data_IF_097392006202
#
_entry.id   IF_097392006202
#
_cell.length_a   1.000
_cell.length_b   1.000
_cell.length_c   1.000
_cell.angle_alpha   90.00
_cell.angle_beta   90.00
_cell.angle_gamma   90.00
#
_symmetry.space_group_name_H-M   'P 1'
#
loop_
_entity.id
_entity.type
_entity.pdbx_description
1 polymer ?
#
# COMPACT_ATOMS: atom_id res chain seq x y z
N UNK A 1 -1.30 -17.79 15.35
CA UNK A 1 -1.35 -17.45 14.54
C UNK A 1 -1.30 -15.45 14.92
N UNK A 2 -0.02 -14.78 14.53
CA UNK A 2 0.16 -13.47 14.53
C UNK A 2 0.21 -12.75 13.29
N UNK A 3 -0.58 -11.51 13.33
CA UNK A 3 -0.45 -10.40 12.48
C UNK A 3 0.13 -8.89 12.27
N UNK A 4 0.97 -9.06 11.83
CA UNK A 4 1.86 -7.94 11.98
C UNK A 4 2.09 -6.84 10.68
N UNK A 5 1.04 -5.85 10.24
CA UNK A 5 0.54 -5.17 9.18
C UNK A 5 1.19 -3.64 9.74
N UNK A 6 1.93 -3.49 8.63
CA UNK A 6 3.09 -2.00 8.21
C UNK A 6 2.94 -2.05 6.68
N UNK A 7 2.41 -0.23 6.79
CA UNK A 7 2.35 0.81 6.09
C UNK A 7 3.77 1.02 6.00
N UNK A 8 4.28 0.77 4.37
CA UNK A 8 5.01 1.68 3.26
C UNK A 8 5.57 2.76 3.78
N UNK A 9 6.97 3.28 4.09
CA UNK A 9 7.54 3.89 4.52
C UNK A 9 6.87 5.47 3.64
N UNK A 10 7.36 6.89 4.09
CA UNK A 10 7.17 8.21 3.63
C UNK A 10 7.50 8.13 1.99
N UNK A 11 6.99 8.30 0.87
CA UNK A 11 7.15 8.92 -0.17
C UNK A 11 7.47 10.09 -1.05
N UNK A 12 7.75 10.64 -2.20
CA UNK A 12 7.51 11.53 -2.74
C UNK A 12 6.13 11.87 -3.11
N UNK A 13 5.74 10.84 -3.65
CA UNK A 13 4.15 11.53 -4.16
C UNK A 13 3.38 12.05 -2.64
N UNK A 14 3.78 11.20 -1.38
CA UNK A 14 3.20 11.30 -0.46
C UNK A 14 3.21 13.14 -0.13
N UNK A 15 4.66 13.74 0.01
CA UNK A 15 5.41 14.87 0.25
C UNK A 15 4.32 15.74 -0.43
N UNK A 16 4.25 15.37 -1.89
CA UNK A 16 3.56 16.18 -3.00
C UNK A 16 2.06 15.65 -2.91
N UNK A 17 1.39 14.89 -1.81
CA UNK A 17 -0.22 15.38 -1.61
C UNK A 17 -0.86 14.85 -2.59
N UNK A 18 -0.51 14.03 -3.49
CA UNK A 18 -0.82 13.41 -4.51
C UNK A 18 -0.82 12.08 -4.22
N UNK A 19 -2.39 11.59 -5.58
CA UNK A 19 -2.37 10.24 -5.14
C UNK A 19 -1.87 9.50 -6.04
N UNK A 20 -1.56 8.49 -5.13
CA UNK A 20 -0.14 7.37 -5.71
C UNK A 20 -1.05 6.14 -6.50
N UNK A 21 -1.87 5.48 -5.69
CA UNK A 21 -2.16 4.69 -6.06
C UNK A 21 -1.12 3.30 -6.45
N UNK A 22 -1.26 2.88 -8.13
CA UNK A 22 -0.36 1.76 -8.56
C UNK A 22 0.97 2.57 -9.16
N UNK A 23 1.27 3.86 -9.34
CA UNK A 23 2.27 4.33 -9.45
C UNK A 23 3.40 4.37 -8.80
N UNK A 24 4.24 3.88 -9.29
CA UNK A 24 5.60 3.82 -8.53
C UNK A 24 5.90 5.29 -7.78
N UNK A 25 6.52 5.37 -6.71
CA UNK A 25 6.78 6.19 -6.04
C UNK A 25 8.17 5.67 -5.02
N UNK A 26 9.24 6.43 -5.31
CA UNK A 26 10.58 6.16 -4.09
C UNK A 26 10.23 6.75 -2.99
N UNK A 27 10.87 6.03 -2.06
CA UNK A 27 11.07 6.23 -0.47
C UNK A 27 11.75 7.64 -0.43
N UNK A 28 11.07 8.57 0.17
CA UNK A 28 11.98 9.66 0.89
C UNK A 28 12.93 9.22 1.30
N UNK A 29 14.04 10.35 1.96
CA UNK A 29 15.28 9.63 3.10
C UNK A 29 14.27 9.58 4.63
N UNK A 30 12.85 10.71 5.16
CA UNK A 30 12.38 10.17 6.26
C UNK A 30 11.32 8.90 5.67
N UNK A 31 11.10 8.53 5.12
CA UNK A 31 10.48 6.86 4.85
C UNK A 31 11.70 5.95 4.88
N UNK A 32 12.73 6.30 4.60
CA UNK A 32 13.86 5.08 4.89
C UNK A 32 14.08 5.27 5.86
N UNK A 33 14.08 6.01 7.03
CA UNK A 33 14.57 6.41 8.08
C UNK A 33 13.37 5.65 8.67
N UNK A 34 12.14 5.92 8.31
CA UNK A 34 10.71 5.11 9.49
C UNK A 34 10.72 3.75 9.17
N UNK A 35 11.00 3.39 7.95
CA UNK A 35 11.54 1.83 7.74
C UNK A 35 12.73 1.52 8.49
N UNK A 36 13.64 1.67 8.42
CA UNK A 36 14.79 1.39 9.98
C UNK A 36 14.16 1.35 11.24
N UNK A 37 13.34 2.38 11.87
CA UNK A 37 12.82 2.41 12.94
C UNK A 37 11.82 1.52 13.45
N UNK A 38 10.79 0.89 12.39
CA UNK A 38 10.17 -0.25 12.03
C UNK A 38 11.04 -1.72 12.61
N UNK A 39 12.40 -1.90 11.90
CA UNK A 39 12.98 -2.75 11.57
C UNK A 39 13.51 -3.04 12.54
N UNK A 40 14.00 -2.06 13.50
CA UNK A 40 14.77 -1.62 14.83
C UNK A 40 13.41 -2.56 15.74
N UNK A 41 12.31 -2.10 15.94
CA UNK A 41 11.60 -2.29 16.86
C UNK A 41 10.85 -3.66 16.58
N UNK A 42 10.70 -4.64 15.06
CA UNK A 42 11.03 -5.69 14.83
C UNK A 42 11.72 -7.15 15.27
N UNK A 43 13.15 -6.33 15.84
CA UNK A 43 14.30 -6.90 15.16
C UNK A 43 13.99 -8.31 16.20
N UNK A 44 13.08 -8.48 17.70
CA UNK A 44 12.91 -9.42 18.48
C UNK A 44 11.89 -10.39 17.95
N UNK A 45 11.00 -9.78 17.59
CA UNK A 45 9.97 -10.54 16.65
C UNK A 45 10.43 -11.50 15.86
N UNK A 46 9.41 -12.67 16.18
CA UNK A 46 9.95 -14.22 15.43
C UNK A 46 9.04 -13.86 14.21
N UNK A 47 9.80 -13.49 13.61
CA UNK A 47 8.91 -13.23 11.65
C UNK A 47 9.61 -14.52 10.97
N UNK A 48 8.37 -14.96 10.44
CA UNK A 48 8.27 -16.57 10.10
C UNK A 48 8.26 -16.52 8.43
N UNK A 49 7.57 -14.94 7.88
CA UNK A 49 7.45 -14.83 6.42
C UNK A 49 6.92 -13.30 6.45
N UNK A 50 7.17 -12.52 5.79
CA UNK A 50 7.56 -11.12 5.57
C UNK A 50 6.81 -11.23 3.59
N UNK A 51 5.71 -10.57 3.72
CA UNK A 51 4.55 -10.47 2.57
C UNK A 51 4.49 -9.46 2.38
N UNK A 52 5.09 -8.25 0.83
CA UNK A 52 4.43 -7.15 0.55
C UNK A 52 3.94 -6.90 -0.22
N UNK A 53 3.12 -5.54 -0.83
CA UNK A 53 3.40 -6.04 -2.26
C UNK A 53 4.47 -5.31 -3.78
N UNK A 54 4.06 -5.86 -4.08
CA UNK A 54 5.35 -5.51 -5.27
C UNK A 54 5.44 -4.19 -5.78
N UNK A 55 5.18 -3.22 -5.78
CA UNK A 55 5.07 -2.09 -5.33
C UNK A 55 6.93 -1.26 -4.88
N UNK A 56 7.53 -0.72 -5.43
CA UNK A 56 9.01 -0.46 -4.96
C UNK A 56 9.33 0.12 -3.84
N UNK A 57 8.22 0.93 -3.23
CA UNK A 57 7.72 1.40 -1.91
C UNK A 57 7.56 0.17 -0.91
N UNK A 58 6.49 -0.67 -1.12
CA UNK A 58 6.54 -1.89 0.10
C UNK A 58 7.42 -2.70 0.01
N UNK A 59 8.05 -2.96 -1.39
CA UNK A 59 9.28 -3.87 -1.43
C UNK A 59 10.64 -3.58 -0.78
N UNK A 60 10.62 -2.46 -0.79
CA UNK A 60 11.91 -1.48 -0.27
C UNK A 60 11.72 -1.65 1.70
N UNK A 61 10.60 -1.39 1.95
CA UNK A 61 10.23 -1.36 3.41
C UNK A 61 10.35 -2.56 3.81
N UNK A 62 10.03 -3.47 3.37
CA UNK A 62 9.56 -5.17 3.66
C UNK A 62 11.13 -5.67 3.73
N UNK A 63 12.25 -4.65 2.59
CA UNK A 63 13.24 -5.32 2.40
C UNK A 63 14.51 -5.19 3.95
N UNK A 64 14.11 -3.63 4.15
CA UNK A 64 14.90 -2.84 5.54
C UNK A 64 14.41 -3.53 6.56
N UNK A 65 12.77 -4.15 6.60
CA UNK A 65 12.64 -4.60 7.97
C UNK A 65 13.06 -6.08 8.33
N UNK A 66 13.04 -7.11 7.27
CA UNK A 66 13.49 -8.34 7.09
C UNK A 66 14.87 -8.33 7.35
N UNK A 67 15.67 -7.15 7.03
CA UNK A 67 17.44 -7.30 7.73
C UNK A 67 17.80 -7.84 8.37
N UNK A 68 16.91 -7.76 9.76
CA UNK A 68 17.35 -8.53 10.71
C UNK A 68 16.81 -10.19 11.00
N UNK A 69 16.05 -10.50 10.10
CA UNK A 69 15.26 -11.57 9.80
C UNK A 69 15.54 -12.43 9.13
N UNK A 70 15.39 -13.71 9.19
CA UNK A 70 15.88 -15.21 8.09
C UNK A 70 14.57 -15.64 7.22
N UNK A 71 13.29 -14.52 7.99
CA UNK A 71 12.16 -15.06 6.90
C UNK A 71 11.90 -14.97 5.34
N UNK A 72 10.83 -15.57 5.19
CA UNK A 72 10.53 -15.53 3.66
C UNK A 72 10.30 -14.53 3.44
N UNK A 73 10.54 -13.87 2.13
CA UNK A 73 9.81 -12.88 1.12
C UNK A 73 8.67 -13.14 0.17
N UNK A 74 7.96 -12.53 0.25
CA UNK A 74 7.05 -12.86 -0.93
C UNK A 74 5.92 -12.13 -1.15
N UNK A 75 6.05 -11.25 -2.29
CA UNK A 75 5.26 -10.27 -3.18
C UNK A 75 4.53 -10.57 -3.91
N UNK A 76 3.31 -9.97 -3.57
CA UNK A 76 1.67 -10.40 -3.91
C UNK A 76 1.21 -9.18 -4.57
N UNK A 77 0.91 -9.03 -5.97
CA UNK A 77 0.38 -7.68 -6.37
C UNK A 77 -0.98 -7.47 -6.16
N UNK A 78 -1.82 -8.93 -5.63
CA UNK A 78 -2.97 -8.74 -4.93
C UNK A 78 -2.89 -7.99 -3.76
N UNK A 79 -1.79 -7.51 -3.17
CA UNK A 79 -1.39 -6.40 -1.59
C UNK A 79 -1.48 -5.20 -2.36
N UNK A 80 -1.38 -4.82 -3.57
CA UNK A 80 -1.28 -3.55 -3.88
C UNK A 80 -2.42 -2.57 -3.14
N UNK A 81 -2.27 -1.21 -3.20
CA UNK A 81 -2.92 -0.35 -2.99
C UNK A 81 -3.63 -0.31 -3.97
N UNK A 82 -5.32 0.09 -3.23
CA UNK A 82 -6.41 1.20 -4.32
C UNK A 82 -5.59 1.87 -5.72
N UNK A 83 -6.18 1.16 -6.95
CA UNK A 83 -6.05 1.50 -8.18
C UNK A 83 -6.53 2.89 -8.29
N UNK A 84 -5.84 4.10 -8.27
CA UNK A 84 -6.60 5.31 -8.24
C UNK A 84 -6.82 5.37 -10.00
N UNK A 85 -6.23 4.43 -11.13
CA UNK A 85 -6.18 5.01 -12.18
C UNK A 85 -6.36 6.19 -12.80
N UNK A 86 -6.90 6.94 -13.42
CA UNK A 86 -6.69 8.25 -14.08
C UNK A 86 -6.35 9.80 -13.58
N UNK A 87 -6.60 9.37 -11.85
CA UNK A 87 -6.33 10.15 -10.89
C UNK A 87 -4.83 9.66 -10.33
N UNK A 88 -3.93 9.24 -10.70
CA UNK A 88 -2.56 8.92 -10.24
C UNK A 88 -2.00 10.15 -10.50
N UNK A 89 -1.23 10.79 -9.32
CA UNK A 89 -0.21 12.17 -9.76
C UNK A 89 -1.23 13.26 -9.75
N UNK A 90 -2.28 13.19 -9.75
CA UNK A 90 -3.34 14.28 -9.30
C UNK A 90 -3.42 14.53 -7.68
N UNK A 91 -3.14 15.89 -7.33
CA UNK A 91 -3.85 16.26 -6.07
C UNK A 91 -5.28 16.55 -6.34
N UNK A 92 -5.77 16.62 -4.63
CA UNK A 92 -7.28 16.08 -4.83
C UNK A 92 -7.95 17.70 -5.58
N UNK A 93 -7.20 18.79 -5.44
CA UNK A 93 -7.73 19.88 -5.51
C UNK A 93 -8.06 19.57 -7.55
N UNK A 94 -6.68 19.10 -7.91
CA UNK A 94 -6.61 18.92 -9.20
C UNK A 94 -8.15 17.94 -10.35
N UNK A 95 -8.26 17.05 -8.89
CA UNK A 95 -9.48 15.93 -9.32
C UNK A 95 -10.42 16.77 -9.20
N UNK A 96 -10.88 17.38 -8.27
CA UNK A 96 -12.19 18.44 -7.92
C UNK A 96 -12.24 19.06 -8.95
N UNK A 97 -11.48 19.95 -9.50
CA UNK A 97 -11.02 21.04 -10.80
C UNK A 97 -11.86 20.04 -12.12
N UNK A 98 -11.09 18.94 -12.40
CA UNK A 98 -10.86 18.24 -14.18
C UNK A 98 -11.96 16.90 -13.79
N UNK A 99 -12.16 16.78 -12.77
CA UNK A 99 -13.59 16.03 -12.45
C UNK A 99 -14.27 15.74 -11.83
N UNK A 100 -14.97 17.22 -11.51
CA UNK A 100 -16.02 17.42 -10.59
C UNK A 100 -16.87 16.69 -10.47
N UNK A 101 -17.48 15.91 -10.92
CA UNK A 101 -18.57 15.00 -10.52
C UNK A 101 -18.20 13.89 -10.35
N UNK A 102 -17.17 13.54 -10.79
CA UNK A 102 -16.81 12.09 -9.70
C UNK A 102 -15.72 12.88 -8.35
N UNK A 103 -15.42 13.51 -8.33
CA UNK A 103 -14.71 14.12 -7.31
C UNK A 103 -16.17 14.35 -5.91
N UNK A 104 -17.31 14.61 -6.26
CA UNK A 104 -18.53 14.36 -5.25
C UNK A 104 -18.64 13.15 -5.07
N UNK A 105 -19.37 12.13 -5.83
CA UNK A 105 -19.58 10.85 -6.15
C UNK A 105 -17.94 9.85 -5.43
N UNK A 106 -16.89 10.52 -5.39
CA UNK A 106 -16.12 9.73 -4.65
C UNK A 106 -15.87 10.93 -2.93
N UNK A 107 -16.61 11.67 -2.82
CA UNK A 107 -16.99 12.30 -1.41
C UNK A 107 -18.02 11.48 -1.22
N UNK A 108 -19.34 11.40 -1.27
CA UNK A 108 -21.02 10.65 -1.05
C UNK A 108 -20.39 9.30 -1.02
N UNK A 109 -19.36 8.41 -1.78
CA UNK A 109 -19.96 7.28 -2.43
C UNK A 109 -18.17 6.89 -2.58
N UNK A 110 -17.18 7.17 -1.56
CA UNK A 110 -16.12 6.30 -1.82
C UNK A 110 -15.85 4.97 -2.00
N UNK A 111 -16.86 4.30 -0.88
CA UNK A 111 -16.96 2.52 -0.94
C UNK A 111 -16.97 1.88 -1.86
N UNK A 112 -17.92 2.45 -2.67
CA UNK A 112 -18.29 1.51 -3.81
C UNK A 112 -18.29 2.20 -5.36
N UNK A 113 -17.70 3.51 -5.58
CA UNK A 113 -17.56 4.60 -6.31
C UNK A 113 -16.11 3.82 -6.75
N UNK A 114 -15.70 3.96 -8.39
CA UNK A 114 -14.24 3.82 -8.99
C UNK A 114 -14.09 4.59 -9.51
N UNK A 115 -12.65 5.58 -9.36
CA UNK A 115 -11.90 6.58 -10.28
C UNK A 115 -12.35 6.02 -11.96
N UNK A 116 -12.13 6.90 -12.75
CA UNK A 116 -12.33 6.54 -13.68
C UNK A 116 -10.49 5.99 -14.38
N UNK A 117 -10.73 4.22 -14.53
CA UNK A 117 -9.63 3.60 -14.84
C UNK A 117 -8.95 2.77 -13.80
N UNK A 118 -9.66 3.41 -12.40
CA UNK A 118 -9.47 2.65 -11.04
C UNK A 118 -10.14 1.47 -10.91
N UNK A 119 -9.74 1.48 -9.49
CA UNK A 119 -10.73 0.58 -8.51
C UNK A 119 -11.29 1.35 -7.65
N UNK A 120 -12.80 0.50 -7.05
CA UNK A 120 -13.14 1.20 -5.62
C UNK A 120 -12.54 0.53 -4.57
N UNK A 121 -13.18 0.90 -3.52
CA UNK A 121 -12.50 0.64 -2.11
C UNK A 121 -13.23 -0.97 -1.96
N UNK A 122 -14.37 -1.13 -2.23
CA UNK A 122 -14.74 -2.35 -1.68
C UNK A 122 -14.17 -3.50 -2.77
N UNK A 123 -13.55 -3.49 -3.79
CA UNK A 123 -12.82 -4.01 -5.23
C UNK A 123 -11.76 -4.85 -4.54
N UNK A 124 -10.89 -3.05 -3.70
CA UNK A 124 -9.39 -3.73 -3.29
C UNK A 124 -10.11 -4.52 -1.91
N UNK A 125 -10.95 -4.14 -0.88
CA UNK A 125 -11.86 -5.03 0.18
C UNK A 125 -11.65 -6.56 -0.29
N UNK A 126 -12.10 -6.76 -1.08
CA UNK A 126 -11.99 -8.13 -1.57
C UNK A 126 -11.06 -8.84 -2.05
N UNK A 127 -10.43 -8.39 -2.66
CA UNK A 127 -8.74 -9.08 -3.63
C UNK A 127 -8.14 -9.18 -2.48
N UNK A 128 -7.90 -8.09 -1.56
CA UNK A 128 -6.85 -7.82 -0.56
C UNK A 128 -7.25 -9.37 0.80
N UNK A 129 -8.38 -8.73 1.02
CA UNK A 129 -8.82 -9.73 2.05
C UNK A 129 -9.06 -11.82 1.59
N UNK A 130 -9.29 -11.31 0.12
CA UNK A 130 -8.56 -13.10 -0.35
C UNK A 130 -7.36 -13.20 -0.49
N UNK A 131 -6.60 -12.14 -0.70
CA UNK A 131 -5.21 -12.60 -0.74
C UNK A 131 -4.57 -13.70 1.07
N UNK A 132 -5.09 -12.29 1.50
CA UNK A 132 -4.49 -12.32 3.15
C UNK A 132 -5.53 -14.01 3.96
N UNK A 133 -6.27 -14.27 3.78
CA UNK A 133 -7.10 -15.52 3.97
C UNK A 133 -6.83 -16.81 2.99
N UNK A 134 -6.07 -16.47 1.91
CA UNK A 134 -4.90 -17.64 1.23
C UNK A 134 -3.65 -17.78 1.69
N UNK A 135 -3.57 -16.76 2.80
CA UNK A 135 -2.27 -17.13 2.91
C UNK A 135 -2.26 -17.77 4.25
N UNK A 136 -2.99 -16.90 5.30
CA UNK A 136 -3.57 -17.21 6.61
C UNK A 136 -3.89 -19.17 6.59
N UNK A 137 -4.67 -19.70 5.47
CA UNK A 137 -5.15 -21.04 5.56
C UNK A 137 -3.59 -21.91 5.26
N UNK A 138 -2.93 -20.84 4.37
CA UNK A 138 -1.58 -22.05 4.08
C UNK A 138 -0.40 -22.29 5.17
N UNK A 139 -0.76 -21.50 6.24
CA UNK A 139 0.18 -21.18 7.12
C UNK A 139 -0.47 -21.45 8.57
N UNK A 140 -1.81 -22.37 8.55
CA UNK A 140 -2.56 -22.77 10.08
C UNK A 140 -1.84 -24.74 9.44
#
# INVERSE_FOLDING_TARGET
MELILVRHGETAMNVSGVYCGWSDSCLTDKGLLHAKEASVKLKTEKLDIIISSDLSRTVKTADIIGEFHKADRIQMNTLREIHFGLWEGLSYNDISETYPKESELWKTDWMAYSPPEGESLLQMYNRVTNAVLAVINKHE
#
